data_IF_523083156334
#
_entry.id   IF_523083156334
#
_cell.length_a   1.000
_cell.length_b   1.000
_cell.length_c   1.000
_cell.angle_alpha   90.00
_cell.angle_beta   90.00
_cell.angle_gamma   90.00
#
_symmetry.space_group_name_H-M   'P 1'
#
loop_
_entity.id
_entity.type
_entity.pdbx_description
1 polymer ?
#
# COMPACT_ATOMS: atom_id res chain seq x y z
N UNK A 1 -15.12 -34.21 -12.30
CA UNK A 1 -14.14 -33.03 -12.62
C UNK A 1 -14.35 -31.75 -11.26
N UNK A 2 -15.23 -31.37 -11.44
CA UNK A 2 -15.47 -30.59 -10.30
C UNK A 2 -15.05 -30.40 -8.77
N UNK A 3 -15.25 -31.69 -8.50
CA UNK A 3 -14.53 -32.44 -7.04
C UNK A 3 -13.14 -32.47 -7.16
N UNK A 4 -12.48 -32.78 -8.09
CA UNK A 4 -11.48 -32.71 -8.22
C UNK A 4 -10.70 -31.24 -8.08
N UNK A 5 -11.21 -30.45 -9.12
CA UNK A 5 -10.93 -28.97 -8.95
C UNK A 5 -10.79 -28.55 -7.44
N UNK A 6 -11.92 -28.57 -7.04
CA UNK A 6 -12.06 -28.15 -5.24
C UNK A 6 -11.11 -28.83 -4.42
N UNK A 7 -10.70 -30.27 -4.60
CA UNK A 7 -9.83 -30.52 -3.53
C UNK A 7 -8.22 -29.83 -4.08
N UNK A 8 -8.12 -29.77 -5.04
CA UNK A 8 -7.09 -29.61 -5.94
C UNK A 8 -6.55 -27.99 -5.10
N UNK A 9 -7.96 -27.11 -5.04
CA UNK A 9 -7.44 -25.64 -4.47
C UNK A 9 -7.79 -25.83 -3.25
N UNK A 10 -8.01 -26.90 -2.34
CA UNK A 10 -8.08 -27.06 -1.11
C UNK A 10 -6.72 -27.25 -0.82
N UNK A 11 -5.99 -28.74 -1.36
CA UNK A 11 -4.67 -28.90 -1.18
C UNK A 11 -3.70 -27.74 -1.56
N UNK A 12 -3.80 -27.18 -2.25
CA UNK A 12 -3.19 -25.94 -2.56
C UNK A 12 -2.11 -25.18 -1.78
N UNK A 13 -2.40 -25.08 -0.64
CA UNK A 13 -1.81 -24.32 0.74
C UNK A 13 -0.35 -24.36 0.59
N UNK A 14 0.14 -25.68 0.75
CA UNK A 14 1.62 -26.39 1.28
C UNK A 14 2.31 -25.93 -0.75
N UNK A 15 1.71 -26.03 -1.16
CA UNK A 15 2.23 -25.80 -2.83
C UNK A 15 2.61 -24.32 -2.66
N UNK A 16 1.65 -23.12 -2.35
CA UNK A 16 1.69 -21.37 -2.65
C UNK A 16 2.43 -21.17 -1.56
N UNK A 17 2.36 -21.87 -0.24
CA UNK A 17 3.25 -21.04 0.82
C UNK A 17 4.74 -21.66 0.82
N UNK A 18 5.64 -21.61 -0.09
CA UNK A 18 6.73 -22.09 -0.63
C UNK A 18 7.53 -21.43 0.11
N UNK A 19 8.45 -22.09 0.90
CA UNK A 19 9.35 -21.31 1.65
C UNK A 19 11.22 -22.12 1.43
N UNK A 20 11.69 -20.96 0.50
CA UNK A 20 12.99 -21.42 0.30
C UNK A 20 14.11 -19.87 0.05
N UNK A 21 14.28 -19.73 1.63
CA UNK A 21 15.34 -18.43 1.73
C UNK A 21 16.77 -18.86 1.80
N UNK A 22 17.22 -17.79 1.63
CA UNK A 22 18.55 -17.93 1.38
C UNK A 22 19.09 -17.22 2.96
N UNK A 23 18.58 -16.46 3.59
CA UNK A 23 18.47 -16.25 4.93
C UNK A 23 20.41 -15.49 5.10
N UNK A 24 20.31 -14.44 4.26
CA UNK A 24 21.16 -13.59 3.69
C UNK A 24 21.04 -12.59 3.00
N UNK A 25 21.91 -11.63 2.75
CA UNK A 25 21.93 -10.64 1.56
C UNK A 25 20.51 -9.22 2.10
N UNK A 26 20.16 -9.17 1.01
CA UNK A 26 18.87 -8.16 1.07
C UNK A 26 17.68 -9.30 1.63
N UNK A 27 16.50 -8.52 2.39
CA UNK A 27 15.19 -8.63 2.51
C UNK A 27 14.18 -7.66 2.08
N UNK A 28 13.44 -8.21 0.81
CA UNK A 28 12.68 -7.58 0.06
C UNK A 28 11.28 -7.82 0.91
N UNK A 29 10.44 -6.86 1.07
CA UNK A 29 9.37 -6.71 1.69
C UNK A 29 8.10 -6.34 1.24
N UNK A 30 7.31 -7.12 0.57
CA UNK A 30 6.12 -6.25 0.01
C UNK A 30 5.32 -5.49 0.84
N UNK A 31 4.88 -4.21 0.76
CA UNK A 31 4.15 -3.33 1.57
C UNK A 31 2.89 -3.10 1.53
N UNK A 32 2.21 -3.81 0.84
CA UNK A 32 0.90 -4.47 0.73
C UNK A 32 0.18 -5.76 2.15
N UNK A 33 1.25 -5.87 2.86
CA UNK A 33 1.33 -6.68 3.83
C UNK A 33 0.07 -5.93 5.40
N UNK A 34 -0.47 -6.71 5.94
CA UNK A 34 -1.11 -6.35 6.98
C UNK A 34 -0.21 -5.56 8.07
N UNK A 35 -0.48 -5.36 9.16
CA UNK A 35 0.73 -4.72 10.72
C UNK A 35 1.30 -5.53 11.04
N UNK A 36 0.45 -6.53 11.34
CA UNK A 36 1.19 -7.89 12.07
C UNK A 36 1.84 -8.53 11.09
N UNK A 37 1.84 -8.36 10.45
CA UNK A 37 2.98 -9.44 8.88
C UNK A 37 4.09 -8.61 8.61
N UNK A 38 3.72 -7.28 8.73
CA UNK A 38 5.08 -6.07 8.64
C UNK A 38 5.76 -6.52 9.84
N UNK A 39 5.26 -6.67 10.89
CA UNK A 39 5.69 -6.86 12.21
C UNK A 39 6.68 -7.83 11.93
N UNK A 40 6.27 -9.21 11.97
CA UNK A 40 6.82 -10.39 11.45
C UNK A 40 7.81 -10.19 10.49
N UNK A 41 7.60 -9.52 9.75
CA UNK A 41 9.20 -9.28 8.69
C UNK A 41 9.97 -8.61 9.34
N UNK A 42 9.88 -7.25 10.09
CA UNK A 42 11.32 -6.40 10.89
C UNK A 42 11.66 -7.53 11.95
N UNK A 43 10.85 -8.84 12.44
CA UNK A 43 11.10 -9.54 13.28
C UNK A 43 12.25 -10.54 12.51
N UNK A 44 12.02 -11.04 11.59
CA UNK A 44 12.55 -11.39 10.74
C UNK A 44 13.93 -10.86 10.42
N UNK A 45 13.60 -9.78 10.14
CA UNK A 45 14.67 -8.69 9.66
C UNK A 45 16.45 -8.61 10.59
N UNK A 46 15.48 -7.85 11.66
CA UNK A 46 16.50 -8.20 12.85
C UNK A 46 17.06 -9.49 13.62
N UNK A 47 16.24 -10.51 13.68
CA UNK A 47 16.80 -12.10 13.87
C UNK A 47 17.63 -12.70 12.84
N UNK A 48 17.51 -11.95 11.48
CA UNK A 48 18.25 -12.62 10.48
C UNK A 48 19.79 -11.79 9.97
N UNK A 49 20.53 -12.65 9.32
CA UNK A 49 21.54 -12.58 8.62
C UNK A 49 21.30 -11.48 7.33
N UNK A 50 20.37 -10.78 7.43
CA UNK A 50 19.63 -9.71 6.29
C UNK A 50 20.75 -8.49 6.44
N UNK A 51 21.34 -7.70 5.35
CA UNK A 51 22.53 -6.75 5.68
C UNK A 51 21.87 -4.86 5.48
N UNK A 52 20.05 -5.47 5.07
CA UNK A 52 19.37 -4.22 4.19
C UNK A 52 18.24 -4.83 3.91
N UNK A 53 17.27 -3.66 4.26
CA UNK A 53 15.65 -4.28 3.78
C UNK A 53 15.25 -2.87 2.67
N UNK A 54 14.49 -3.73 1.63
CA UNK A 54 13.95 -3.29 0.35
C UNK A 54 12.45 -3.24 0.50
N UNK A 55 11.60 -2.21 0.77
CA UNK A 55 10.22 -1.81 1.13
C UNK A 55 9.85 -2.42 -0.40
N UNK A 56 8.56 -2.87 -1.05
CA UNK A 56 8.50 -2.82 -2.38
C UNK A 56 6.75 -2.69 -2.70
N UNK A 57 6.32 -2.06 -3.38
CA UNK A 57 5.07 -2.22 -3.19
C UNK A 57 4.31 -0.76 -4.48
N UNK A 58 2.97 -1.23 -4.65
CA UNK A 58 2.62 0.01 -6.12
C UNK A 58 1.70 0.61 -5.46
N UNK A 59 1.27 1.85 -5.86
CA UNK A 59 0.17 2.95 -5.89
C UNK A 59 -0.75 2.21 -5.01
N UNK A 60 -1.29 3.05 -4.15
CA UNK A 60 -2.51 2.02 -3.15
C UNK A 60 -4.04 3.12 -3.45
N UNK A 61 -4.87 2.98 -3.00
CA UNK A 61 -6.34 3.57 -3.17
C UNK A 61 -6.31 4.88 -1.75
N UNK A 62 -6.40 5.72 -2.06
CA UNK A 62 -6.14 7.03 -1.08
C UNK A 62 -7.43 6.31 -0.07
N UNK A 63 -6.23 6.64 0.99
CA UNK A 63 -7.30 6.07 2.37
C UNK A 63 -6.24 6.60 3.37
N UNK A 64 -6.61 7.75 3.99
CA UNK A 64 -5.66 8.48 5.31
C UNK A 64 -7.04 8.75 6.49
N UNK A 65 -6.69 8.42 7.61
CA UNK A 65 -7.06 9.21 8.43
C UNK A 65 -6.57 10.40 9.13
N UNK A 66 -7.35 11.19 9.59
CA UNK A 66 -6.96 12.47 9.82
C UNK A 66 -7.60 12.50 11.18
N UNK A 67 -6.40 13.14 12.01
CA UNK A 67 -7.23 13.82 13.05
C UNK A 67 -7.80 15.11 13.09
N UNK A 68 -8.43 15.82 14.14
CA UNK A 68 -9.06 16.62 14.01
C UNK A 68 -8.79 17.95 13.75
N UNK A 69 -7.02 18.16 14.26
CA UNK A 69 -6.47 19.32 14.06
C UNK A 69 -5.23 18.97 12.34
N UNK A 70 -5.55 17.72 12.00
CA UNK A 70 -4.68 17.50 10.95
C UNK A 70 -5.21 17.64 9.26
N UNK A 71 -5.38 17.90 8.32
CA UNK A 71 -5.29 17.92 7.08
C UNK A 71 -4.76 17.23 5.82
N UNK A 72 -5.20 16.82 5.21
CA UNK A 72 -4.62 15.93 3.63
C UNK A 72 -4.27 17.53 2.82
N UNK A 73 -2.93 17.63 2.52
CA UNK A 73 -2.80 18.44 1.95
C UNK A 73 -2.07 17.65 0.70
N UNK A 74 -2.40 18.30 -0.70
CA UNK A 74 -1.52 17.83 -2.23
C UNK A 74 -1.08 19.17 -2.98
N UNK A 75 -0.21 19.24 -3.67
CA UNK A 75 0.41 19.77 -4.55
C UNK A 75 -0.04 19.55 -5.85
N UNK A 76 -0.84 19.92 -6.91
CA UNK A 76 -1.19 19.60 -8.12
C UNK A 76 -1.79 20.43 -9.28
N UNK A 77 -1.11 20.19 -10.60
CA UNK A 77 -1.80 21.21 -11.40
C UNK A 77 -3.24 20.53 -12.16
N UNK A 78 -4.31 21.44 -11.59
CA UNK A 78 -5.87 20.97 -11.92
C UNK A 78 -6.36 21.71 -13.08
N UNK A 79 -5.03 21.82 -13.98
CA UNK A 79 -5.85 22.46 -15.24
C UNK A 79 -7.66 22.54 -16.05
N UNK A 80 -7.44 23.77 -16.34
CA UNK A 80 -9.18 23.75 -17.12
C UNK A 80 -9.71 23.86 -16.25
N UNK A 81 -11.38 23.31 -16.13
CA UNK A 81 -12.27 22.53 -15.56
C UNK A 81 -11.93 21.34 -14.90
N UNK A 82 -11.96 21.38 -13.92
CA UNK A 82 -11.25 20.24 -13.07
C UNK A 82 -12.34 19.74 -12.06
N UNK A 83 -12.63 18.33 -12.19
CA UNK A 83 -13.54 17.97 -11.43
C UNK A 83 -13.22 17.06 -10.41
N UNK A 84 -13.32 17.40 -9.30
CA UNK A 84 -12.78 17.19 -7.66
C UNK A 84 -13.93 16.30 -6.96
N UNK A 85 -13.61 15.37 -6.82
CA UNK A 85 -14.09 14.08 -6.01
C UNK A 85 -13.63 13.91 -4.60
N UNK A 86 -14.25 13.81 -3.87
CA UNK A 86 -13.32 13.48 -2.14
C UNK A 86 -14.23 12.86 -1.62
N UNK A 87 -14.23 11.42 -1.20
CA UNK A 87 -15.32 10.40 -0.44
C UNK A 87 -14.14 10.63 1.08
N UNK A 88 -15.39 11.24 1.89
CA UNK A 88 -15.20 11.48 3.13
C UNK A 88 -16.10 10.68 4.22
N UNK A 89 -15.72 10.26 5.11
CA UNK A 89 -16.51 9.55 6.64
C UNK A 89 -15.80 10.19 7.72
N UNK A 90 -16.50 10.31 8.92
CA UNK A 90 -15.88 10.77 10.19
C UNK A 90 -16.62 10.45 11.30
N UNK A 91 -15.80 11.13 12.38
CA UNK A 91 -17.34 11.40 13.49
C UNK A 91 -18.48 12.15 13.51
N UNK A 92 -19.84 11.57 13.30
CA UNK A 92 -20.54 12.87 12.73
C UNK A 92 -20.69 14.13 13.45
N UNK A 93 -21.32 14.78 12.80
CA UNK A 93 -20.80 16.50 13.24
C UNK A 93 -19.71 16.91 12.70
N UNK A 94 -18.48 16.34 12.76
CA UNK A 94 -17.48 16.91 12.37
C UNK A 94 -17.25 17.89 11.48
N UNK A 95 -16.89 18.97 10.99
CA UNK A 95 -17.40 19.99 10.04
C UNK A 95 -16.02 19.39 9.40
N UNK A 96 -15.98 19.59 8.14
CA UNK A 96 -14.78 19.18 7.04
C UNK A 96 -14.63 20.62 6.17
N UNK A 97 -13.38 20.96 6.10
CA UNK A 97 -13.63 22.03 4.47
C UNK A 97 -12.36 21.05 3.49
N UNK A 98 -12.66 21.57 2.19
CA UNK A 98 -11.79 21.64 0.93
C UNK A 98 -11.78 23.18 0.61
N UNK A 99 -9.98 23.13 0.59
CA UNK A 99 -9.13 24.19 -0.11
C UNK A 99 -8.58 24.62 -0.97
N UNK A 100 -8.61 25.30 -1.84
CA UNK A 100 -7.74 25.23 -2.91
C UNK A 100 -6.70 26.86 -2.61
N UNK A 101 -5.28 26.59 -2.13
CA UNK A 101 -4.59 27.89 -1.79
C UNK A 101 -5.17 28.21 -0.68
N UNK A 102 -5.72 29.65 -0.07
CA UNK A 102 -6.39 30.21 0.56
C UNK A 102 -7.81 30.50 0.04
N UNK A 103 -8.49 29.76 -0.82
CA UNK A 103 -10.05 29.93 -1.36
C UNK A 103 -10.40 29.04 -0.28
N UNK A 104 -11.90 29.00 -0.58
CA UNK A 104 -12.84 27.87 0.45
C UNK A 104 -13.56 27.29 -0.63
N UNK A 105 -13.49 26.28 -1.46
CA UNK A 105 -14.17 25.80 -2.48
C UNK A 105 -15.37 24.98 -1.89
N UNK A 106 -15.46 24.28 -0.42
CA UNK A 106 -16.54 23.60 -0.23
C UNK A 106 -16.24 23.15 1.25
N UNK A 107 -17.37 23.19 2.04
CA UNK A 107 -17.20 22.62 3.28
C UNK A 107 -18.48 21.82 3.38
N UNK A 108 -18.64 21.19 4.87
CA UNK A 108 -19.54 20.15 4.85
C UNK A 108 -19.65 19.81 6.70
N UNK A 109 -20.49 18.42 6.59
CA UNK A 109 -19.99 17.82 8.05
C UNK A 109 -19.77 16.19 7.57
N UNK A 110 -19.18 15.45 8.58
CA UNK A 110 -18.82 14.47 8.22
C UNK A 110 -19.56 13.62 8.53
N UNK A 111 -20.53 12.49 8.22
CA UNK A 111 -20.89 11.40 8.79
C UNK A 111 -20.71 10.16 8.93
N UNK A 112 -20.93 8.94 9.52
CA UNK A 112 -20.04 8.03 9.76
C UNK A 112 -20.29 7.04 8.39
N UNK A 113 -21.25 6.47 7.18
CA UNK A 113 -20.88 6.44 5.75
C UNK A 113 -20.14 7.62 5.31
N UNK A 114 -19.42 6.60 4.34
CA UNK A 114 -18.61 7.56 3.78
C UNK A 114 -19.71 8.51 2.41
N UNK A 115 -19.43 9.62 2.11
CA UNK A 115 -20.28 10.49 0.90
C UNK A 115 -19.20 10.93 0.19
N UNK A 116 -19.44 10.97 -1.28
CA UNK A 116 -18.82 11.75 -2.40
C UNK A 116 -18.81 13.62 -2.22
N UNK A 117 -17.82 14.41 -2.17
CA UNK A 117 -18.38 15.48 -2.15
C UNK A 117 -17.61 15.86 -3.99
N UNK A 118 -18.25 16.46 -4.40
CA UNK A 118 -18.20 16.91 -5.22
C UNK A 118 -17.76 18.45 -5.41
N UNK A 119 -17.05 19.32 -6.71
CA UNK A 119 -16.81 19.93 -6.80
C UNK A 119 -16.05 20.62 -8.49
N UNK A 120 -16.74 21.23 -8.95
CA UNK A 120 -15.78 21.76 -10.14
C UNK A 120 -15.17 23.31 -9.98
N UNK A 121 -13.94 23.16 -10.59
CA UNK A 121 -13.30 24.06 -10.13
C UNK A 121 -12.31 24.31 -11.59
N UNK A 122 -12.66 25.77 -11.72
CA UNK A 122 -11.61 26.24 -12.97
C UNK A 122 -10.83 27.34 -12.44
N UNK A 123 -9.66 26.65 -13.18
CA UNK A 123 -7.94 27.44 -13.54
C UNK A 123 -7.36 26.52 -13.88
N UNK A 124 -5.93 27.26 -14.14
CA UNK A 124 -4.71 26.27 -14.72
C UNK A 124 -3.85 26.61 -13.31
N UNK A 125 -2.45 25.58 -13.31
CA UNK A 125 -1.47 26.14 -13.25
C UNK A 125 -1.47 25.02 -11.43
N UNK A 126 -0.55 24.85 -10.53
CA UNK A 126 0.04 24.14 -9.53
C UNK A 126 -0.66 25.20 -8.36
N UNK A 127 -1.44 24.30 -7.36
CA UNK A 127 -2.41 25.17 -6.57
C UNK A 127 -2.04 23.96 -5.48
N UNK A 128 -2.06 24.35 -4.14
CA UNK A 128 -2.09 23.40 -3.05
C UNK A 128 -3.51 23.32 -2.80
N UNK A 129 -3.64 22.40 -2.90
CA UNK A 129 -5.31 21.63 -2.14
C UNK A 129 -5.18 21.30 -1.02
N UNK A 130 -6.21 21.13 0.24
CA UNK A 130 -6.40 20.72 1.85
C UNK A 130 -7.83 20.45 2.19
N UNK A 131 -7.56 19.30 2.40
CA UNK A 131 -8.83 19.03 2.65
C UNK A 131 -8.40 18.25 4.41
N UNK A 132 -9.61 18.82 5.53
CA UNK A 132 -9.17 18.42 6.90
C UNK A 132 -10.54 18.72 7.71
N UNK A 133 -10.55 18.79 9.09
CA UNK A 133 -11.12 19.05 9.59
C UNK A 133 -11.74 20.81 9.80
N UNK A 134 -12.62 21.47 10.18
CA UNK A 134 -12.54 22.82 10.29
C UNK A 134 -13.51 23.18 11.85
N UNK A 135 -12.34 22.86 12.85
CA UNK A 135 -12.95 23.33 13.92
C UNK A 135 -12.08 22.96 15.15
N UNK A 136 -11.81 23.83 15.93
CA UNK A 136 -10.74 23.53 17.06
C UNK A 136 -11.82 22.49 18.21
N UNK A 137 -12.98 22.81 18.28
CA UNK A 137 -14.18 22.23 19.02
C UNK A 137 -13.85 20.54 19.12
N UNK A 138 -13.46 20.15 18.34
CA UNK A 138 -13.13 18.59 18.43
C UNK A 138 -11.71 18.32 18.91
N UNK A 139 -11.43 19.05 19.30
CA UNK A 139 -9.67 18.87 20.17
C UNK A 139 -9.92 18.60 21.54
N UNK A 140 -10.96 17.96 22.09
CA UNK A 140 -11.23 17.14 23.45
C UNK A 140 -10.49 16.19 23.30
N UNK A 141 -10.00 15.28 22.59
CA UNK A 141 -9.30 14.55 22.76
C UNK A 141 -7.72 14.30 21.99
N UNK A 142 -7.04 14.65 22.39
CA UNK A 142 -5.49 14.33 21.42
C UNK A 142 -5.20 13.26 20.83
N UNK A 143 -5.50 12.75 19.61
CA UNK A 143 -5.07 12.02 18.88
C UNK A 143 -6.56 10.87 18.53
N UNK A 144 -7.35 11.31 18.23
CA UNK A 144 -8.61 10.97 17.50
C UNK A 144 -8.58 11.10 15.97
N UNK A 145 -8.70 10.09 15.53
CA UNK A 145 -9.36 10.06 14.30
C UNK A 145 -10.25 10.95 14.01
N UNK A 146 -10.70 11.86 13.55
CA UNK A 146 -11.96 12.56 13.15
C UNK A 146 -12.51 12.42 11.93
N UNK A 147 -11.55 12.32 10.37
CA UNK A 147 -12.15 12.04 9.33
C UNK A 147 -11.43 10.89 9.05
N UNK A 148 -11.80 10.11 8.05
CA UNK A 148 -11.29 9.46 7.16
C UNK A 148 -11.67 9.93 5.28
N UNK A 149 -10.44 9.86 4.77
CA UNK A 149 -10.27 10.23 3.61
C UNK A 149 -10.08 8.92 2.25
N UNK A 150 -11.33 7.88 2.35
CA UNK A 150 -11.27 7.26 1.63
C UNK A 150 -11.53 6.99 -0.06
N UNK A 151 -10.97 8.86 -0.60
CA UNK A 151 -10.82 8.36 -1.89
C UNK A 151 -10.53 9.87 -2.20
N UNK A 152 -9.92 10.39 -3.23
CA UNK A 152 -9.50 11.68 -3.79
C UNK A 152 -9.38 11.22 -5.26
N UNK A 153 -10.16 12.02 -6.27
CA UNK A 153 -10.00 11.92 -7.35
C UNK A 153 -9.89 13.50 -8.22
N UNK A 154 -9.11 13.65 -8.99
CA UNK A 154 -9.22 14.49 -9.81
C UNK A 154 -9.46 14.59 -11.07
N UNK A 155 -10.23 15.10 -12.00
CA UNK A 155 -10.92 14.20 -13.08
C UNK A 155 -10.60 12.70 -13.57
N UNK A 156 -11.43 12.35 -12.14
CA UNK A 156 -11.53 10.61 -12.39
C UNK A 156 -10.50 10.32 -11.88
N UNK A 157 -9.02 10.68 -11.83
CA UNK A 157 -7.55 9.90 -11.78
C UNK A 157 -7.71 10.05 -9.92
N UNK A 158 -6.77 8.99 -9.74
CA UNK A 158 -6.50 9.15 -8.10
C UNK A 158 -5.63 10.11 -7.77
N UNK A 159 -5.75 10.78 -6.49
CA UNK A 159 -5.20 12.14 -6.05
C UNK A 159 -3.37 11.29 -5.95
N UNK A 160 -3.11 9.90 -5.64
CA UNK A 160 -1.55 9.50 -5.19
C UNK A 160 -0.93 9.37 -6.23
N UNK A 161 -1.75 9.76 -7.74
CA UNK A 161 -1.25 9.35 -9.03
C UNK A 161 -1.21 10.96 -9.50
N UNK A 162 -1.59 11.56 -9.57
CA UNK A 162 -1.42 13.08 -10.39
C UNK A 162 -0.66 14.33 -9.30
N UNK A 163 -1.07 13.72 -7.74
CA UNK A 163 -0.37 14.90 -6.95
C UNK A 163 1.28 14.98 -6.80
N UNK A 164 1.66 15.89 -7.48
CA UNK A 164 3.56 16.31 -7.31
C UNK A 164 4.11 16.05 -6.10
N UNK A 165 3.15 16.40 -5.00
CA UNK A 165 3.18 15.89 -3.47
C UNK A 165 2.20 16.01 -2.20
N UNK A 166 2.28 14.78 -1.90
CA UNK A 166 0.85 14.61 -0.60
C UNK A 166 1.47 14.53 1.08
N UNK A 167 0.70 15.05 1.56
CA UNK A 167 1.15 15.54 3.17
C UNK A 167 0.31 15.34 4.02
N UNK A 168 0.52 15.13 4.87
CA UNK A 168 -0.73 15.31 6.27
C UNK A 168 0.15 16.29 7.12
N UNK A 169 -0.46 17.51 7.44
CA UNK A 169 -0.05 18.58 8.12
C UNK A 169 -0.97 19.34 9.42
N UNK A 170 -0.25 19.24 10.70
CA UNK A 170 -1.49 19.39 11.82
C UNK A 170 -1.61 21.34 11.75
N UNK A 171 -2.24 21.90 12.50
CA UNK A 171 -2.49 22.99 12.71
C UNK A 171 -1.01 24.05 13.16
N UNK A 172 -0.23 23.21 14.08
CA UNK A 172 1.36 23.64 14.45
C UNK A 172 2.54 23.83 13.14
N UNK A 173 2.08 22.79 11.98
CA UNK A 173 3.15 23.06 10.91
C UNK A 173 3.47 21.73 11.01
N UNK A 174 3.73 20.81 12.04
CA UNK A 174 4.44 19.90 11.95
C UNK A 174 3.73 18.55 10.86
N UNK A 175 4.11 18.32 9.90
CA UNK A 175 3.91 17.45 9.02
C UNK A 175 4.60 16.08 8.51
N UNK A 176 3.78 15.57 8.18
CA UNK A 176 4.56 14.11 7.85
C UNK A 176 4.27 13.84 6.18
N UNK A 177 4.52 12.79 5.55
CA UNK A 177 4.22 12.73 4.25
C UNK A 177 3.20 11.40 4.08
N UNK A 178 2.71 11.63 3.04
CA UNK A 178 1.14 10.96 3.19
C UNK A 178 1.48 9.64 2.03
N UNK A 179 1.28 8.87 2.90
CA UNK A 179 1.96 7.49 2.01
C UNK A 179 0.88 7.21 0.67
N UNK A 180 1.65 7.46 -0.56
CA UNK A 180 0.53 7.34 -2.20
C UNK A 180 0.56 5.76 -2.54
N UNK A 181 1.74 4.66 -1.88
CA UNK A 181 2.12 3.45 -2.10
C UNK A 181 1.74 2.89 -0.85
N UNK A 182 2.20 0.94 -1.58
CA UNK A 182 2.33 0.40 -0.32
C UNK A 182 3.40 0.44 0.10
N UNK A 183 4.55 0.94 -0.53
CA UNK A 183 6.11 0.75 -0.17
C UNK A 183 6.47 2.16 1.02
N UNK A 184 5.74 3.20 1.20
CA UNK A 184 5.84 3.96 1.53
C UNK A 184 4.88 3.29 3.16
N UNK A 185 3.68 3.19 2.52
CA UNK A 185 3.00 2.91 3.50
C UNK A 185 3.30 2.21 4.67
N UNK A 186 4.41 0.68 4.41
CA UNK A 186 4.86 0.14 4.76
C UNK A 186 5.91 0.62 6.23
N UNK A 187 6.58 1.15 5.40
CA UNK A 187 8.13 1.87 5.80
C UNK A 187 7.48 2.75 6.86
N UNK A 188 6.47 3.49 6.71
CA UNK A 188 6.30 4.38 7.76
C UNK A 188 5.44 3.66 8.97
N UNK A 189 5.25 2.48 8.53
CA UNK A 189 4.63 1.47 10.01
C UNK A 189 5.58 0.74 10.55
N UNK A 190 6.95 0.47 10.03
CA UNK A 190 7.76 -0.62 10.73
C UNK A 190 9.06 0.56 11.25
N UNK A 191 9.47 2.07 10.88
CA UNK A 191 9.92 2.90 11.40
C UNK A 191 8.62 2.86 12.27
N UNK A 192 7.66 3.44 12.93
CA UNK A 192 7.02 3.62 13.93
C UNK A 192 6.75 2.56 14.39
N UNK A 193 7.39 1.25 14.35
CA UNK A 193 7.77 -0.23 15.42
C UNK A 193 9.05 -0.02 15.86
N UNK A 194 9.70 0.93 15.42
CA UNK A 194 11.31 0.57 15.50
C UNK A 194 12.42 0.37 14.69
N UNK A 195 11.90 0.29 13.65
CA UNK A 195 12.75 -0.32 12.26
C UNK A 195 13.72 1.29 12.18
N UNK A 196 14.89 1.44 12.21
CA UNK A 196 16.25 2.27 12.22
C UNK A 196 15.49 2.90 10.12
N UNK A 197 15.25 3.88 9.77
CA UNK A 197 15.10 4.69 8.74
C UNK A 197 16.39 4.21 7.37
N UNK A 198 17.53 4.42 8.11
CA UNK A 198 18.97 3.91 7.47
C UNK A 198 18.76 2.39 6.96
N UNK A 199 17.80 1.88 7.41
CA UNK A 199 18.29 0.15 7.78
C UNK A 199 17.28 -0.60 6.25
N UNK A 200 16.94 0.29 5.48
CA UNK A 200 15.48 0.40 4.41
C UNK A 200 15.79 1.09 3.57
N UNK A 201 15.42 0.74 1.90
CA UNK A 201 15.32 1.33 1.02
C UNK A 201 13.80 1.09 0.95
N UNK A 202 12.97 2.62 0.73
CA UNK A 202 11.89 2.15 -0.05
C UNK A 202 11.82 2.84 -1.54
N UNK A 203 11.08 1.49 -1.93
CA UNK A 203 11.12 1.05 -3.33
C UNK A 203 9.90 1.23 -4.66
N UNK A 204 9.01 2.32 -4.05
CA UNK A 204 7.92 2.71 -5.06
C UNK A 204 7.96 1.30 -6.37
N UNK A 205 6.59 1.15 -6.82
CA UNK A 205 6.67 0.47 -8.20
C UNK A 205 5.68 1.15 -8.69
N UNK A 206 5.96 1.30 -9.67
CA UNK A 206 4.52 2.06 -10.78
C UNK A 206 3.55 1.02 -10.56
N UNK A 207 2.37 1.80 -11.49
CA UNK A 207 1.76 0.63 -12.14
C UNK A 207 1.78 0.30 -13.47
N UNK A 208 1.89 -1.35 -13.62
CA UNK A 208 1.85 -1.54 -15.11
C UNK A 208 0.91 -2.52 -15.55
N UNK A 209 0.58 -2.44 -16.57
CA UNK A 209 -0.64 -3.77 -17.27
C UNK A 209 -0.33 -4.90 -16.92
N UNK A 210 0.71 -5.65 -16.41
CA UNK A 210 1.66 -6.98 -16.65
C UNK A 210 0.50 -7.39 -14.49
N UNK A 211 0.31 -6.33 -13.76
CA UNK A 211 -0.10 -6.73 -12.40
C UNK A 211 0.97 -5.80 -11.34
N UNK A 212 0.19 -6.13 -10.23
CA UNK A 212 1.18 -5.41 -9.45
C UNK A 212 2.38 -5.98 -8.62
N UNK A 213 2.62 -7.37 -8.37
CA UNK A 213 3.61 -8.11 -8.44
C UNK A 213 5.02 -8.18 -9.08
N UNK A 214 4.06 -7.81 -10.63
CA UNK A 214 5.54 -8.25 -11.86
C UNK A 214 5.61 -6.14 -11.65
N UNK A 215 5.10 -5.45 -11.25
CA UNK A 215 5.90 -3.96 -11.54
C UNK A 215 6.67 -4.36 -10.24
N UNK A 216 6.51 -4.48 -9.25
CA UNK A 216 7.39 -4.45 -7.76
C UNK A 216 8.41 -5.39 -8.05
N UNK A 217 8.49 -6.30 -8.64
CA UNK A 217 9.47 -7.23 -9.73
C UNK A 217 10.58 -6.82 -10.30
N UNK A 218 9.62 -6.15 -11.18
CA UNK A 218 10.51 -5.06 -12.31
C UNK A 218 11.45 -4.66 -11.62
N UNK A 219 10.33 -3.30 -10.57
CA UNK A 219 11.33 -2.20 -10.44
C UNK A 219 12.28 -2.45 -9.47
N UNK A 220 12.28 -3.94 -8.79
CA UNK A 220 13.52 -4.17 -8.04
C UNK A 220 14.73 -5.11 -8.60
N UNK A 221 14.02 -5.57 -9.31
CA UNK A 221 15.59 -6.18 -10.16
C UNK A 221 16.13 -5.24 -10.87
N UNK A 222 15.69 -3.75 -11.29
CA UNK A 222 16.55 -2.60 -11.66
C UNK A 222 17.66 -2.32 -10.85
N UNK A 223 16.91 -2.36 -9.44
CA UNK A 223 17.69 -1.91 -8.03
C UNK A 223 18.48 -2.90 -7.67
N UNK A 224 18.34 -4.09 -8.21
CA UNK A 224 19.09 -5.44 -7.68
C UNK A 224 20.54 -4.91 -8.23
N UNK A 225 20.06 -4.95 -10.06
CA UNK A 225 20.92 -5.02 -11.05
C UNK A 225 21.98 -3.65 -10.47
N UNK A 226 21.24 -2.29 -10.56
CA UNK A 226 22.23 -1.10 -9.89
C UNK A 226 22.63 -1.54 -8.66
N UNK A 227 22.50 -1.82 -7.65
CA UNK A 227 23.01 -2.17 -6.08
C UNK A 227 24.25 -3.63 -6.64
N UNK A 228 24.24 -4.40 -7.46
CA UNK A 228 24.97 -5.49 -7.68
C UNK A 228 24.33 -6.46 -6.54
N UNK A 229 23.60 -6.66 -6.39
CA UNK A 229 22.86 -8.29 -5.37
C UNK A 229 23.21 -9.25 -6.21
N UNK A 230 23.92 -9.80 -5.57
CA UNK A 230 23.87 -11.35 -5.89
C UNK A 230 22.73 -12.45 -5.29
N UNK A 231 22.00 -12.23 -4.03
CA UNK A 231 21.39 -12.49 -3.54
C UNK A 231 20.04 -11.83 -2.84
N UNK A 232 18.84 -12.29 -2.93
CA UNK A 232 17.86 -11.66 -2.03
C UNK A 232 17.01 -13.09 -1.51
N UNK A 233 15.80 -12.27 -0.56
CA UNK A 233 14.58 -12.84 0.00
C UNK A 233 13.38 -12.16 -0.12
N UNK A 234 12.60 -12.69 -0.54
CA UNK A 234 11.34 -11.91 -0.72
C UNK A 234 10.28 -12.53 0.27
N UNK A 235 10.12 -11.72 1.33
CA UNK A 235 8.64 -11.72 1.86
C UNK A 235 7.31 -11.42 1.74
N UNK A 236 6.41 -12.43 1.69
CA UNK A 236 5.11 -11.96 1.79
C UNK A 236 4.14 -13.01 2.58
N UNK A 237 2.90 -12.99 2.27
CA UNK A 237 2.03 -14.25 3.10
C UNK A 237 1.70 -15.33 1.96
N UNK A 238 1.98 -16.25 2.72
CA UNK A 238 1.54 -17.78 2.12
C UNK A 238 0.91 -18.11 0.52
N UNK A 239 0.02 -17.64 0.95
CA UNK A 239 -1.20 -17.65 -0.43
C UNK A 239 -0.79 -16.99 -1.61
N UNK A 240 0.57 -16.25 -1.08
CA UNK A 240 0.93 -15.26 -2.60
C UNK A 240 2.73 -15.63 -2.76
N UNK A 241 3.00 -16.23 -2.01
CA UNK A 241 4.51 -16.42 -2.09
C UNK A 241 5.05 -17.12 -3.00
N UNK A 242 4.22 -18.38 -3.92
CA UNK A 242 4.69 -18.84 -4.95
C UNK A 242 4.76 -18.18 -6.64
N UNK A 243 3.61 -17.47 -6.43
CA UNK A 243 3.40 -15.99 -7.98
C UNK A 243 4.37 -15.05 -7.51
N UNK A 244 4.60 -14.58 -6.80
CA UNK A 244 5.81 -13.52 -5.78
C UNK A 244 7.31 -14.42 -6.03
N UNK A 245 7.36 -15.12 -5.92
CA UNK A 245 8.48 -15.91 -5.82
C UNK A 245 8.90 -16.24 -7.39
N UNK A 246 7.97 -16.50 -8.03
CA UNK A 246 8.56 -16.72 -9.84
C UNK A 246 8.30 -15.20 -10.53
N UNK A 247 7.51 -14.14 -10.29
CA UNK A 247 7.92 -13.30 -10.73
C UNK A 247 9.28 -12.59 -10.32
N UNK A 248 9.53 -12.57 -9.14
CA UNK A 248 11.17 -12.03 -8.69
C UNK A 248 11.87 -12.59 -9.27
N UNK A 249 12.31 -14.06 -9.58
CA UNK A 249 12.75 -14.91 -10.38
C UNK A 249 13.25 -14.78 -11.61
N UNK A 250 11.98 -14.44 -12.70
CA UNK A 250 12.03 -14.14 -13.85
C UNK A 250 12.65 -12.62 -13.96
N UNK A 251 12.20 -11.82 -13.48
CA UNK A 251 12.06 -10.70 -13.41
C UNK A 251 14.15 -10.42 -13.14
N UNK A 252 14.38 -10.67 -11.88
CA UNK A 252 16.09 -10.79 -11.60
C UNK A 252 17.02 -11.26 -12.62
N UNK A 253 16.75 -12.44 -13.54
CA UNK A 253 17.08 -13.58 -14.09
C UNK A 253 18.13 -14.23 -13.68
N UNK A 254 19.22 -15.02 -13.83
CA UNK A 254 20.26 -15.83 -13.48
C UNK A 254 21.21 -15.17 -12.16
N UNK A 255 21.39 -13.87 -12.71
CA UNK A 255 22.58 -13.29 -11.97
C UNK A 255 22.18 -12.72 -10.42
N UNK A 256 20.83 -13.06 -9.50
CA UNK A 256 20.35 -12.87 -8.66
C UNK A 256 19.74 -13.89 -8.12
N UNK A 257 20.69 -14.80 -6.71
CA UNK A 257 19.52 -15.98 -6.11
C UNK A 257 18.01 -15.15 -5.30
N UNK A 258 17.24 -15.13 -6.18
CA UNK A 258 15.86 -14.98 -5.33
C UNK A 258 15.09 -16.01 -4.45
N UNK A 259 15.53 -16.05 -3.07
CA UNK A 259 14.46 -16.37 -2.37
C UNK A 259 13.14 -16.25 -1.84
N UNK A 260 12.61 -16.85 -0.71
CA UNK A 260 11.25 -16.71 -0.40
C UNK A 260 10.71 -17.25 0.99
N UNK A 261 10.03 -16.40 1.50
CA UNK A 261 10.08 -16.23 2.62
C UNK A 261 8.10 -16.39 3.15
N UNK A 262 7.44 -17.32 3.00
CA UNK A 262 6.12 -17.04 3.05
C UNK A 262 5.84 -16.92 4.74
N UNK A 263 5.39 -16.07 5.06
CA UNK A 263 4.46 -15.40 6.61
C UNK A 263 3.41 -16.36 6.46
N UNK A 264 2.97 -16.70 7.53
CA UNK A 264 1.26 -17.18 7.73
C UNK A 264 -0.14 -15.70 7.52
N UNK A 265 -0.94 -16.01 6.28
CA UNK A 265 -1.80 -15.55 6.39
C UNK A 265 -2.70 -15.73 7.04
N UNK A 266 -3.23 -14.41 7.48
CA UNK A 266 -4.40 -14.47 8.48
C UNK A 266 -5.55 -14.78 7.45
N UNK A 267 -6.02 -14.22 6.55
CA UNK A 267 -6.65 -15.04 5.87
C UNK A 267 -7.04 -15.98 4.67
N UNK A 268 -6.11 -16.51 5.63
CA UNK A 268 -5.53 -18.08 5.03
C UNK A 268 -4.85 -19.12 5.69
N UNK A 269 -4.73 -18.91 6.89
CA UNK A 269 -3.56 -20.07 7.75
C UNK A 269 -4.29 -21.23 7.78
N UNK A 270 -3.38 -21.46 7.82
CA UNK A 270 -3.03 -23.92 7.47
C UNK A 270 -3.99 -24.14 8.30
N UNK A 271 -4.41 -23.95 9.41
CA UNK A 271 -5.83 -24.70 10.60
C UNK A 271 -6.79 -24.02 10.42
N UNK A 272 -7.51 -23.16 9.74
CA UNK A 272 -8.41 -22.56 9.55
C UNK A 272 -9.18 -22.28 8.00
N UNK A 273 -8.17 -23.00 7.03
CA UNK A 273 -8.52 -22.76 5.69
C UNK A 273 -9.67 -23.06 4.58
N UNK A 274 -10.46 -24.39 5.19
CA UNK A 274 -11.38 -24.67 5.18
C UNK A 274 -12.99 -23.78 5.70
N UNK A 275 -12.75 -22.97 6.72
CA UNK A 275 -14.15 -22.45 7.33
C UNK A 275 -14.52 -20.75 6.46
N UNK A 276 -12.53 -20.37 5.35
CA UNK A 276 -13.35 -19.30 5.18
C UNK A 276 -12.99 -19.22 3.24
N UNK A 277 -14.72 -19.14 3.13
CA UNK A 277 -15.11 -18.34 1.80
C UNK A 277 -13.78 -17.88 0.80
N UNK A 278 -13.16 -16.98 1.59
CA UNK A 278 -12.01 -15.81 1.36
C UNK A 278 -10.84 -16.66 1.17
N UNK A 279 -10.38 -17.62 1.78
CA UNK A 279 -9.16 -18.24 1.74
C UNK A 279 -9.14 -19.11 0.37
N UNK A 280 -10.19 -19.55 -0.08
CA UNK A 280 -10.75 -20.52 -0.83
C UNK A 280 -10.41 -19.58 -2.41
N UNK A 281 -11.37 -18.75 -2.63
CA UNK A 281 -11.18 -17.43 -3.51
C UNK A 281 -9.72 -17.43 -3.61
N UNK A 282 -8.69 -16.91 -2.46
CA UNK A 282 -7.69 -16.38 -2.60
C UNK A 282 -7.11 -17.48 -3.61
N UNK A 283 -6.88 -18.67 -3.08
CA UNK A 283 -5.85 -19.99 -3.40
C UNK A 283 -6.56 -20.22 -4.74
N UNK A 284 -7.70 -20.02 -5.30
CA UNK A 284 -8.12 -20.46 -6.61
C UNK A 284 -7.59 -19.57 -7.66
N UNK A 285 -7.77 -18.10 -7.08
CA UNK A 285 -7.13 -16.58 -8.10
C UNK A 285 -5.61 -17.27 -8.04
N UNK A 286 -5.16 -17.30 -7.12
CA UNK A 286 -3.24 -17.80 -7.21
C UNK A 286 -3.01 -18.43 -7.84
N UNK A 287 -3.78 -20.09 -7.77
CA UNK A 287 -3.70 -20.91 -8.51
C UNK A 287 -3.74 -20.61 -10.56
N UNK A 288 -4.65 -20.11 -10.50
CA UNK A 288 -5.44 -19.55 -11.73
C UNK A 288 -4.10 -18.41 -12.48
N UNK A 289 -3.81 -17.61 -12.01
CA UNK A 289 -2.70 -16.72 -11.65
C UNK A 289 -1.21 -17.07 -12.74
N UNK A 290 -0.82 -18.30 -12.13
CA UNK A 290 0.67 -19.36 -12.21
C UNK A 290 0.10 -19.86 -13.62
N UNK A 291 -0.85 -20.16 -14.31
CA UNK A 291 -1.18 -20.41 -15.41
C UNK A 291 -1.71 -18.76 -16.57
N UNK A 292 -2.19 -17.75 -16.20
CA UNK A 292 -2.71 -16.98 -17.09
C UNK A 292 -1.72 -15.89 -17.18
N UNK A 293 -0.60 -16.33 -16.75
CA UNK A 293 0.62 -15.33 -16.68
C UNK A 293 1.79 -16.64 -17.88
N UNK A 294 1.70 -16.25 -19.26
CA UNK A 294 2.68 -16.73 -19.96
C UNK A 294 3.81 -16.46 -19.64
N UNK A 295 4.74 -17.26 -18.79
CA UNK A 295 6.12 -17.18 -18.77
C UNK A 295 6.77 -17.24 -20.49
N UNK A 296 6.73 -16.09 -21.02
CA UNK A 296 7.66 -16.18 -22.27
C UNK A 296 7.95 -14.70 -22.27
#
# INVERSE_FOLDING_TARGET
>A
MAALVIIGIAASGPFLAVKRPYGRGTLVVEGWMPEASLRNALEVFGNGRYDHMVITGTVRPVSHHLRADEALMATLDAGGTTEIVVRVAGLPGVPWTLHRDHVLIKSGVATAEPIDVRADVSGSGLHTWRFGADSAAYLTAAGTDALFVGGWQVNGRSLHIVADSLWIADRTGASRPAARDHAGQAAQLLISMGMDPSDATILPAGQHYNGRTNAAAQRFAHYATAQQLDTCDVVTLGVHARRTWGAFRTACGPGVAVGILALDDPGCSAGRSIEFVRCWMLRAKEVIGLFASPVD
#
